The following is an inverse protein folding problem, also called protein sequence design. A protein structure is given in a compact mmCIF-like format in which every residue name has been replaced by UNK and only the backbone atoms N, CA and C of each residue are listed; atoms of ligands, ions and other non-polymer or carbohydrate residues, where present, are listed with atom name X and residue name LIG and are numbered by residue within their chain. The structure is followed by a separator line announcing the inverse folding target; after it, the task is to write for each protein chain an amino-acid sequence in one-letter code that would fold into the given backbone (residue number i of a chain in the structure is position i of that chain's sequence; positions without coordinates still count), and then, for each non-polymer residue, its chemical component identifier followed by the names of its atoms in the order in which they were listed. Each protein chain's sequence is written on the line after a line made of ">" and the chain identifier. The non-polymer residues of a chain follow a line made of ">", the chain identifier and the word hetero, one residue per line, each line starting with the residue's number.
data_IF_117547269114
#
_entry.id   IF_117547269114
#
_cell.length_a   1.000
_cell.length_b   1.000
_cell.length_c   1.000
_cell.angle_alpha   90.00
_cell.angle_beta   90.00
_cell.angle_gamma   90.00
#
_symmetry.space_group_name_H-M   'P 1'
#
loop_
_entity.id
_entity.type
_entity.pdbx_description
1 polymer ?
#
# COMPACT_ATOMS: atom_id res chain seq x y z
N UNK A 1 -11.19 18.86 10.71
CA UNK A 1 -11.74 19.50 9.49
C UNK A 1 -10.69 19.76 8.53
N UNK A 2 -10.76 20.41 7.61
CA UNK A 2 -9.77 20.30 6.54
C UNK A 2 -8.36 20.31 7.07
N UNK A 3 -8.29 21.74 7.89
CA UNK A 3 -7.33 22.22 8.17
C UNK A 3 -6.16 21.02 9.14
N UNK A 4 -6.86 20.05 9.88
CA UNK A 4 -6.58 18.94 10.70
C UNK A 4 -5.61 17.79 10.06
N UNK A 5 -6.37 17.43 8.68
CA UNK A 5 -6.06 16.92 7.40
C UNK A 5 -4.88 17.59 7.14
N UNK A 6 -5.02 18.16 6.85
CA UNK A 6 -3.57 18.93 6.03
C UNK A 6 -2.37 18.72 7.18
N UNK A 7 -2.52 19.01 8.50
CA UNK A 7 -1.64 19.41 9.46
C UNK A 7 -0.98 17.61 9.19
N UNK A 8 -2.33 16.98 9.38
CA UNK A 8 -1.47 15.43 9.35
C UNK A 8 -0.84 14.74 8.35
N UNK A 9 -0.90 15.38 6.89
CA UNK A 9 -0.74 15.26 5.58
C UNK A 9 1.09 15.64 5.66
N UNK A 10 1.50 16.75 6.64
CA UNK A 10 2.33 17.55 6.28
C UNK A 10 2.80 16.91 7.44
N UNK A 11 2.53 16.41 9.07
CA UNK A 11 3.28 15.87 9.90
C UNK A 11 3.94 14.27 9.22
N UNK A 12 3.30 13.42 8.87
CA UNK A 12 3.39 12.49 8.40
C UNK A 12 3.93 12.29 7.18
N UNK A 13 4.03 13.23 6.21
CA UNK A 13 5.01 13.45 4.74
C UNK A 13 4.21 12.88 3.87
N UNK A 14 2.87 13.19 3.93
CA UNK A 14 1.90 11.86 2.98
C UNK A 14 2.63 12.93 1.36
N UNK A 15 2.20 11.94 0.50
CA UNK A 15 2.64 11.98 -1.01
C UNK A 15 1.33 12.02 -1.81
N UNK A 16 0.26 12.23 -1.13
CA UNK A 16 -1.29 11.65 -1.57
C UNK A 16 -2.20 12.86 -0.65
N UNK A 17 -3.44 13.16 -1.25
CA UNK A 17 -4.20 13.98 -0.78
C UNK A 17 -5.66 13.41 -0.67
N UNK A 18 -6.01 11.83 -0.96
CA UNK A 18 -7.39 11.53 -1.05
C UNK A 18 -7.04 10.35 -0.15
N UNK A 19 -8.60 10.20 0.98
CA UNK A 19 -8.76 9.74 1.81
C UNK A 19 -10.30 9.12 2.01
N UNK A 20 -9.77 7.68 1.83
CA UNK A 20 -10.92 7.01 2.42
C UNK A 20 -12.17 7.51 3.94
N UNK A 21 -13.12 7.75 4.03
CA UNK A 21 -13.32 8.59 5.52
C UNK A 21 -14.22 7.39 5.90
N UNK A 22 -14.08 6.89 7.15
CA UNK A 22 -14.67 6.01 8.09
C UNK A 22 -14.63 6.12 9.61
N UNK A 23 -15.90 5.81 9.59
CA UNK A 23 -16.15 6.08 11.31
C UNK A 23 -15.27 5.05 11.88
N UNK A 24 -15.84 5.09 13.63
CA UNK A 24 -15.03 4.35 14.51
C UNK A 24 -15.08 3.02 14.49
N UNK A 25 -16.23 2.63 13.80
CA UNK A 25 -16.36 0.75 13.61
C UNK A 25 -15.66 0.66 12.68
N UNK A 26 -15.20 1.04 11.18
CA UNK A 26 -14.46 1.13 10.40
C UNK A 26 -15.23 0.82 9.34
N UNK A 27 -16.51 1.24 9.44
CA UNK A 27 -17.35 1.49 8.19
C UNK A 27 -17.19 2.64 7.40
N UNK A 28 -17.07 2.53 5.93
CA UNK A 28 -16.99 3.56 5.32
C UNK A 28 -18.36 4.49 4.67
N UNK A 29 -17.85 5.70 5.27
CA UNK A 29 -19.06 6.48 5.65
C UNK A 29 -18.79 7.78 4.06
N UNK A 30 -17.27 7.89 3.42
CA UNK A 30 -17.35 8.66 2.41
C UNK A 30 -15.97 8.46 2.02
N UNK A 31 -15.58 9.52 1.01
CA UNK A 31 -14.35 9.69 0.36
C UNK A 31 -14.34 11.19 -0.12
N UNK A 32 -12.74 11.60 0.83
CA UNK A 32 -12.35 12.84 0.94
C UNK A 32 -11.17 12.68 -0.64
N UNK A 33 -11.73 13.62 -1.47
CA UNK A 33 -10.98 14.28 -2.72
C UNK A 33 -9.79 15.08 -2.40
N UNK A 34 -8.62 14.54 -3.07
CA UNK A 34 -7.77 16.10 -3.26
C UNK A 34 -8.18 17.00 -3.37
N UNK A 35 -9.08 17.22 -4.23
CA UNK A 35 -9.52 18.70 -4.50
C UNK A 35 -10.05 19.78 -3.78
N UNK A 36 -10.44 19.22 -2.76
CA UNK A 36 -11.03 19.67 -1.34
C UNK A 36 -9.85 19.79 -0.57
N UNK A 37 -9.06 19.16 -0.34
CA UNK A 37 -7.92 19.38 0.65
C UNK A 37 -6.94 20.39 0.45
N UNK A 38 -7.49 21.80 0.89
CA UNK A 38 -6.53 22.65 0.32
C UNK A 38 -7.24 23.23 1.62
N UNK A 39 -6.27 24.59 1.51
CA UNK A 39 -6.58 25.54 2.90
C UNK A 39 -7.24 26.58 2.56
N UNK A 40 -7.62 26.63 1.46
CA UNK A 40 -8.89 28.02 1.29
C UNK A 40 -10.32 27.24 1.89
N UNK A 41 -10.39 25.58 2.14
CA UNK A 41 -10.79 25.42 3.28
C UNK A 41 -11.17 24.48 4.16
N UNK A 42 -9.77 25.43 4.52
CA UNK A 42 -9.43 24.84 6.09
C UNK A 42 -10.32 24.19 6.98
N UNK A 43 -11.66 25.44 7.26
CA UNK A 43 -12.76 25.40 7.66
C UNK A 43 -13.34 24.71 8.23
N UNK A 44 -13.92 24.07 6.72
CA UNK A 44 -14.53 23.01 6.55
C UNK A 44 -15.01 21.61 7.48
N UNK A 45 -15.95 20.78 7.89
CA UNK A 45 -15.95 19.55 8.15
C UNK A 45 -15.56 18.64 7.14
N UNK A 46 -14.71 17.49 7.78
CA UNK A 46 -14.66 16.27 6.18
C UNK A 46 -15.63 15.89 6.03
N UNK A 47 -16.85 15.65 6.79
CA UNK A 47 -17.87 15.38 6.40
C UNK A 47 -19.08 15.73 5.82
N UNK A 48 -18.76 17.38 5.37
CA UNK A 48 -19.13 18.38 4.81
C UNK A 48 -18.87 18.17 3.34
N UNK A 49 -17.15 18.17 3.04
CA UNK A 49 -16.23 18.19 2.03
C UNK A 49 -16.13 16.85 1.12
N UNK A 50 -16.43 15.88 1.99
CA UNK A 50 -16.41 14.27 1.13
C UNK A 50 -17.37 14.16 0.20
N UNK A 51 -17.08 13.27 -0.64
CA UNK A 51 -18.13 12.24 -1.54
C UNK A 51 -18.87 11.90 -0.32
N UNK A 52 -19.91 11.56 -0.49
CA UNK A 52 -20.87 10.84 0.56
C UNK A 52 -20.81 9.06 0.24
N UNK A 53 -21.01 8.34 1.38
CA UNK A 53 -20.64 6.90 1.06
C UNK A 53 -21.60 6.40 -0.01
N UNK A 54 -22.94 6.72 -0.76
CA UNK A 54 -23.79 6.69 -1.83
C UNK A 54 -23.14 6.87 -2.68
N UNK A 55 -22.10 7.81 -3.06
CA UNK A 55 -21.63 8.16 -5.01
C UNK A 55 -20.37 8.21 -4.50
N UNK A 56 -19.93 6.86 -3.75
CA UNK A 56 -18.37 6.49 -3.63
C UNK A 56 -18.31 5.22 -4.07
N UNK A 57 -17.76 4.32 -5.50
CA UNK A 57 -17.47 3.43 -5.91
C UNK A 57 -17.00 2.49 -4.90
N UNK A 58 -17.56 0.93 -5.03
CA UNK A 58 -16.40 -0.08 -3.86
C UNK A 58 -16.62 -1.07 -4.52
N UNK A 59 -15.92 -1.77 -4.05
CA UNK A 59 -16.18 -3.47 -4.41
C UNK A 59 -16.12 -4.58 -3.34
N UNK A 60 -16.35 -5.32 -3.14
CA UNK A 60 -16.49 -6.36 -1.85
C UNK A 60 -15.42 -7.25 -2.46
N UNK A 61 -14.96 -7.33 -0.97
CA UNK A 61 -13.09 -8.28 -1.04
C UNK A 61 -13.95 -9.80 -1.83
N UNK A 62 -14.62 -9.87 -1.42
CA UNK A 62 -15.15 -11.49 -1.73
C UNK A 62 -15.07 -11.99 -3.26
N UNK A 63 -15.63 -10.58 -4.28
CA UNK A 63 -15.29 -10.77 -5.53
C UNK A 63 -14.04 -10.65 -6.24
N UNK A 64 -13.35 -10.36 -4.94
CA UNK A 64 -11.81 -10.11 -5.52
C UNK A 64 -11.07 -11.54 -5.54
N UNK A 65 -11.41 -12.66 -4.71
CA UNK A 65 -10.71 -13.50 -3.89
C UNK A 65 -9.76 -14.24 -5.20
N UNK A 66 -9.88 -14.50 -6.70
CA UNK A 66 -10.02 -15.02 -7.52
C UNK A 66 -8.65 -14.36 -8.66
N UNK A 67 -9.06 -13.03 -8.35
CA UNK A 67 -7.82 -12.61 -9.77
C UNK A 67 -8.35 -11.10 -9.39
N UNK A 68 -7.95 -10.69 -7.79
CA UNK A 68 -8.24 -8.89 -7.94
C UNK A 68 -7.41 -7.85 -8.72
N UNK A 69 -6.57 -7.93 -9.49
CA UNK A 69 -6.42 -7.41 -10.68
C UNK A 69 -6.97 -7.26 -11.79
N UNK A 70 -7.50 -8.40 -12.51
CA UNK A 70 -8.20 -8.24 -13.30
C UNK A 70 -9.89 -7.97 -13.27
N UNK A 71 -10.20 -7.56 -11.72
CA UNK A 71 -11.69 -7.62 -11.75
C UNK A 71 -11.40 -6.11 -11.12
N UNK A 72 -10.29 -5.44 -10.39
CA UNK A 72 -10.43 -3.96 -10.91
C UNK A 72 -10.15 -3.49 -12.04
N UNK A 73 -9.37 -4.20 -13.01
CA UNK A 73 -8.85 -4.06 -14.59
C UNK A 73 -9.88 -3.59 -15.24
N UNK A 74 -11.14 -4.33 -14.73
CA UNK A 74 -12.44 -4.66 -15.92
C UNK A 74 -13.51 -3.45 -15.04
N UNK A 75 -13.52 -3.40 -13.83
CA UNK A 75 -14.15 -2.58 -13.33
C UNK A 75 -13.45 -0.83 -13.89
N UNK A 76 -12.57 -0.39 -13.84
CA UNK A 76 -12.00 0.64 -14.23
C UNK A 76 -12.09 1.03 -15.93
N UNK A 77 -11.99 -0.13 -16.95
CA UNK A 77 -12.73 -0.05 -18.33
C UNK A 77 -14.07 0.25 -18.70
N UNK A 78 -15.29 0.09 -17.39
CA UNK A 78 -16.41 0.00 -17.58
C UNK A 78 -16.87 1.20 -16.99
N UNK A 79 -15.79 1.97 -15.95
CA UNK A 79 -16.28 3.31 -15.55
C UNK A 79 -15.58 3.97 -15.73
N UNK A 80 -15.25 4.55 -16.58
CA UNK A 80 -14.42 5.80 -17.47
C UNK A 80 -14.48 7.15 -16.44
N UNK A 81 -12.74 7.85 -16.40
CA UNK A 81 -13.24 8.94 -15.31
C UNK A 81 -13.36 8.59 -13.60
N UNK A 82 -13.33 7.27 -13.80
CA UNK A 82 -13.09 6.46 -11.79
C UNK A 82 -11.65 6.10 -11.74
N UNK A 83 -10.89 7.02 -11.34
CA UNK A 83 -9.35 6.55 -11.11
C UNK A 83 -9.13 5.71 -9.70
N UNK A 84 -10.14 5.84 -8.71
CA UNK A 84 -10.13 4.80 -7.18
C UNK A 84 -11.36 4.07 -6.93
N UNK A 85 -11.11 2.79 -6.36
CA UNK A 85 -11.97 1.48 -6.04
C UNK A 85 -12.01 1.43 -4.31
N UNK A 86 -12.40 1.12 -4.02
CA UNK A 86 -12.50 1.11 -2.75
C UNK A 86 -13.24 -0.36 -2.53
N UNK A 87 -12.33 -1.00 -1.42
CA UNK A 87 -12.54 -2.49 -1.55
C UNK A 87 -13.26 -2.44 -0.09
N UNK A 88 -13.94 -3.04 0.31
CA UNK A 88 -15.26 -3.00 1.20
C UNK A 88 -15.75 -4.69 1.61
N UNK A 89 -15.43 -4.99 2.92
CA UNK A 89 -16.79 -6.50 3.49
C UNK A 89 -17.52 -6.30 3.63
N UNK A 90 -18.47 -7.21 4.07
CA UNK A 90 -20.19 -7.83 3.41
C UNK A 90 -20.81 -6.51 5.04
N UNK A 91 -19.79 -5.86 6.14
CA UNK A 91 -20.42 -4.67 6.74
C UNK A 91 -19.88 -3.70 6.05
N UNK A 92 -19.67 -3.66 5.01
CA UNK A 92 -19.56 -1.89 4.22
C UNK A 92 -17.90 -1.57 5.07
N UNK A 93 -17.39 -1.95 5.86
CA UNK A 93 -15.95 -1.63 6.52
C UNK A 93 -14.89 -1.66 5.49
N UNK A 94 -13.75 -1.09 5.80
CA UNK A 94 -12.64 -0.09 4.69
C UNK A 94 -12.07 -1.74 4.44
N UNK A 95 -11.49 -2.42 3.33
CA UNK A 95 -10.68 -3.39 3.29
C UNK A 95 -9.34 -3.02 2.84
N UNK A 96 -9.66 -2.30 1.87
CA UNK A 96 -8.72 -1.80 1.05
C UNK A 96 -8.82 -0.97 0.07
N UNK A 97 -7.67 -0.27 -0.86
CA UNK A 97 -8.09 0.91 -2.23
C UNK A 97 -6.98 0.17 -3.51
N UNK A 98 -7.76 0.57 -4.69
CA UNK A 98 -7.03 0.30 -5.84
C UNK A 98 -7.17 1.21 -6.44
N UNK A 99 -5.95 1.92 -7.35
CA UNK A 99 -5.89 3.38 -8.20
C UNK A 99 -5.61 2.76 -9.65
N UNK A 100 -6.41 3.39 -10.35
CA UNK A 100 -6.33 3.32 -12.08
C UNK A 100 -4.98 2.62 -12.19
N UNK A 101 -3.67 3.88 -11.86
CA UNK A 101 -2.36 3.71 -12.60
C UNK A 101 -1.74 2.70 -11.55
N UNK A 102 -2.31 1.96 -10.26
CA UNK A 102 -1.90 1.17 -9.82
C UNK A 102 -1.74 -0.18 -10.69
N UNK A 103 -3.41 -0.10 -11.28
CA UNK A 103 -3.77 -1.51 -12.07
C UNK A 103 -2.87 -1.15 -13.16
N UNK A 104 -2.81 -0.30 -14.33
CA UNK A 104 -2.28 -0.11 -15.42
C UNK A 104 -0.63 -0.64 -15.09
N UNK A 105 -0.31 -0.16 -14.49
CA UNK A 105 1.26 -0.84 -14.11
C UNK A 105 1.07 -1.99 -13.83
N UNK A 106 0.53 -2.49 -12.97
CA UNK A 106 0.50 -4.15 -12.58
C UNK A 106 0.14 -5.21 -13.51
N UNK A 107 -0.77 -3.79 -15.10
CA UNK A 107 -1.06 -4.61 -16.20
C UNK A 107 0.31 -5.06 -17.05
N UNK A 108 0.52 -3.86 -17.16
CA UNK A 108 1.88 -3.44 -17.85
C UNK A 108 3.04 -4.63 -17.71
N UNK A 109 3.38 -4.43 -16.14
CA UNK A 109 4.03 -5.46 -15.63
C UNK A 109 3.78 -7.06 -16.13
N UNK A 110 2.81 -7.35 -15.82
CA UNK A 110 2.45 -9.16 -15.97
C UNK A 110 2.55 -9.09 -18.02
N UNK A 111 2.24 -8.01 -18.83
CA UNK A 111 2.58 -8.25 -20.43
C UNK A 111 4.40 -7.80 -20.78
N UNK A 112 5.17 -7.63 -19.94
CA UNK A 112 6.17 -7.31 -20.16
C UNK A 112 7.62 -8.54 -20.01
N UNK A 113 7.81 -9.45 -20.82
CA UNK A 113 8.77 -10.30 -20.84
C UNK A 113 9.93 -10.36 -19.20
N UNK A 114 10.23 -9.25 -18.69
CA UNK A 114 10.94 -9.32 -17.53
C UNK A 114 9.76 -8.86 -16.79
N UNK A 115 9.40 -9.84 -16.08
CA UNK A 115 8.06 -9.67 -14.77
C UNK A 115 8.67 -9.63 -13.63
N UNK A 116 8.51 -8.25 -12.97
CA UNK A 116 8.77 -7.42 -11.69
C UNK A 116 8.84 -9.22 -10.15
N UNK A 117 9.18 -9.16 -9.44
CA UNK A 117 9.64 -10.03 -8.67
C UNK A 117 8.26 -9.80 -7.19
N UNK A 118 6.96 -10.30 -7.72
CA UNK A 118 6.10 -9.94 -6.35
C UNK A 118 5.45 -10.94 -5.71
N UNK A 119 5.34 -11.13 -4.13
CA UNK A 119 4.63 -11.69 -3.60
C UNK A 119 3.09 -11.94 -3.78
N UNK A 120 2.18 -12.64 -3.02
CA UNK A 120 1.06 -13.34 -3.34
C UNK A 120 -0.13 -11.88 -3.01
N UNK A 121 0.74 -10.88 -2.42
CA UNK A 121 -0.17 -9.49 -1.82
C UNK A 121 0.10 -8.12 -2.82
N UNK A 122 0.84 -9.18 -4.17
CA UNK A 122 1.56 -7.98 -5.28
C UNK A 122 2.21 -6.83 -4.74
N UNK A 123 3.16 -6.78 -3.63
CA UNK A 123 4.14 -6.42 -3.39
C UNK A 123 5.76 -7.06 -3.93
N UNK A 124 6.62 -5.64 -4.09
CA UNK A 124 8.14 -6.29 -4.44
C UNK A 124 9.01 -7.08 -3.91
N UNK A 125 9.07 -8.06 -4.31
CA UNK A 125 10.19 -9.09 -2.97
C UNK A 125 11.76 -7.94 -2.72
N UNK A 126 11.57 -7.84 -1.89
CA UNK A 126 13.12 -7.60 -1.78
C UNK A 126 14.27 -8.37 -0.74
N UNK A 127 15.50 -7.93 -1.01
CA UNK A 127 16.48 -8.89 -0.34
C UNK A 127 17.65 -7.85 -0.34
N UNK A 128 18.18 -8.10 1.11
CA UNK A 128 19.02 -7.40 1.87
C UNK A 128 20.37 -8.16 1.70
N UNK A 129 21.59 -7.65 1.11
CA UNK A 129 22.88 -7.77 1.89
C UNK A 129 23.49 -7.47 2.44
N UNK A 130 24.22 -8.30 3.11
CA UNK A 130 25.08 -8.62 4.71
C UNK A 130 26.44 -8.84 5.07
N UNK A 131 27.31 -8.36 5.66
CA UNK A 131 28.77 -9.00 5.74
C UNK A 131 28.47 -9.98 6.90
N UNK A 132 29.58 -10.85 6.43
CA UNK A 132 29.44 -11.66 7.58
C UNK A 132 30.43 -11.31 8.78
N UNK A 133 29.53 -11.24 9.95
CA UNK A 133 30.46 -10.63 11.25
C UNK A 133 31.11 -11.67 11.62
N UNK A 134 32.25 -11.15 12.35
CA UNK A 134 33.24 -11.86 12.64
C UNK A 134 33.53 -11.45 14.36
N UNK A 135 33.86 -12.35 14.99
CA UNK A 135 34.38 -12.32 16.51
C UNK A 135 36.28 -11.45 16.61
N UNK A 136 36.55 -11.19 17.62
CA UNK A 136 38.02 -10.22 16.97
C UNK A 136 38.89 -11.47 16.85
N UNK A 137 39.32 -13.32 16.89
CA UNK A 137 39.98 -13.98 16.40
C UNK A 137 39.46 -14.16 15.10
N UNK A 138 38.67 -13.67 14.38
CA UNK A 138 38.29 -13.89 13.26
C UNK A 138 37.47 -15.33 12.79
N UNK A 139 36.77 -15.78 13.85
CA UNK A 139 35.91 -16.54 13.44
C UNK A 139 34.33 -15.92 13.32
N UNK A 140 33.48 -16.64 12.69
CA UNK A 140 31.91 -16.29 12.80
C UNK A 140 31.32 -16.23 14.15
N UNK A 141 30.62 -15.11 13.88
CA UNK A 141 29.78 -14.59 14.61
C UNK A 141 28.52 -14.93 14.82
N UNK A 142 27.64 -16.25 15.00
CA UNK A 142 27.06 -16.75 14.98
C UNK A 142 25.50 -15.62 15.66
N UNK A 143 25.94 -15.64 16.49
CA UNK A 143 25.13 -15.00 17.60
C UNK A 143 24.52 -13.58 16.95
N UNK A 144 25.36 -13.23 16.41
CA UNK A 144 25.17 -11.33 15.53
C UNK A 144 24.30 -11.96 13.99
N UNK A 145 25.05 -12.95 13.53
CA UNK A 145 24.57 -13.36 12.46
C UNK A 145 22.65 -13.63 12.45
N UNK A 146 22.73 -14.88 13.36
CA UNK A 146 21.17 -15.07 13.43
C UNK A 146 20.12 -13.77 13.67
N UNK A 147 20.76 -12.68 14.65
CA UNK A 147 20.05 -11.58 14.79
C UNK A 147 19.56 -11.04 14.02
N UNK A 148 20.91 -10.31 13.18
CA UNK A 148 20.09 -9.74 11.90
C UNK A 148 19.64 -10.54 10.97
N UNK A 149 19.59 -11.65 10.49
CA UNK A 149 18.99 -12.39 9.76
C UNK A 149 17.23 -12.65 10.54
N UNK A 150 17.22 -12.70 11.30
CA UNK A 150 15.64 -12.57 12.66
C UNK A 150 15.37 -11.00 12.39
N UNK A 151 16.01 -9.83 12.10
CA UNK A 151 15.50 -8.47 12.27
C UNK A 151 15.20 -8.21 10.71
N UNK A 152 15.72 -8.44 9.97
CA UNK A 152 15.67 -8.50 8.08
C UNK A 152 14.29 -9.18 8.39
N UNK A 153 14.28 -10.42 8.94
CA UNK A 153 13.05 -11.35 8.15
C UNK A 153 11.94 -10.89 8.93
N UNK A 154 11.18 -10.19 10.33
CA UNK A 154 10.72 -9.73 11.33
C UNK A 154 10.42 -8.19 10.35
N UNK A 155 11.23 -7.15 9.72
CA UNK A 155 10.73 -6.10 9.18
C UNK A 155 10.54 -6.62 7.77
N UNK A 156 10.21 -8.05 7.51
CA UNK A 156 9.41 -8.31 5.66
C UNK A 156 10.35 -8.83 4.58
N UNK A 157 11.88 -9.12 4.65
CA UNK A 157 12.81 -8.97 3.58
C UNK A 157 12.45 -10.64 3.65
N UNK A 158 12.02 -10.55 1.97
CA UNK A 158 12.24 -12.06 1.29
C UNK A 158 13.95 -12.93 1.23
N UNK A 159 14.60 -12.28 0.72
CA UNK A 159 15.47 -12.79 1.14
C UNK A 159 16.80 -12.25 1.88
N UNK A 160 18.18 -12.85 2.29
CA UNK A 160 19.04 -12.58 2.36
C UNK A 160 20.34 -12.97 2.21
N UNK A 161 21.03 -12.16 1.41
CA UNK A 161 22.37 -12.83 0.37
C UNK A 161 23.70 -12.48 1.67
N UNK A 162 24.34 -13.45 2.06
CA UNK A 162 25.63 -13.11 2.83
C UNK A 162 27.06 -12.67 1.90
N UNK A 163 27.66 -11.55 2.17
CA UNK A 163 28.78 -11.34 1.31
C UNK A 163 29.79 -11.27 2.12
N UNK A 164 31.06 -12.05 1.59
CA UNK A 164 32.40 -12.13 2.07
C UNK A 164 33.30 -11.39 1.09
N UNK A 165 34.33 -10.58 1.72
CA UNK A 165 35.23 -10.06 1.31
C UNK A 165 36.24 -10.42 -0.02
N UNK A 166 36.15 -11.86 0.16
CA UNK A 166 37.13 -13.18 -0.53
C UNK A 166 36.04 -14.37 -0.71
N UNK A 167 35.34 -14.13 -1.59
CA UNK A 167 34.63 -15.51 -1.65
C UNK A 167 35.47 -17.07 -1.10
N UNK A 168 35.83 -17.08 0.02
CA UNK A 168 36.51 -18.41 0.25
C UNK A 168 35.74 -18.99 1.72
#
# INVERSE_FOLDING_TARGET
>A
TISEVLKIIEDKHYSFRTFPVVNEKRVLVGLLSGRVVKERYGSHKVAEAMTPRKDVFTINQRALKKDPIGAADKFFNEHLGINKLLVVDNDDKLCGLFTLSDIERLSEEARADRRTSRDSDFRLRCAAAIAIPRLDDGKLDKDNLAAHIGALSQMGCDAVALSTAHGH
#
